data_IF_702047143804
#
_entry.id   IF_702047143804
#
_cell.length_a   1.000
_cell.length_b   1.000
_cell.length_c   1.000
_cell.angle_alpha   90.00
_cell.angle_beta   90.00
_cell.angle_gamma   90.00
#
_symmetry.space_group_name_H-M   'P 1'
#
loop_
_entity.id
_entity.type
_entity.pdbx_description
1 polymer ?
#
# COMPACT_ATOMS: atom_id res chain seq x y z
N UNK A 1 -6.02 -6.86 11.54
CA UNK A 1 -6.15 -5.87 11.22
C UNK A 1 -5.58 -4.96 11.05
N UNK A 2 -5.05 -3.70 9.98
CA UNK A 2 -4.29 -2.82 9.62
C UNK A 2 -5.19 -1.38 9.82
N UNK A 3 -4.48 -0.37 11.04
CA UNK A 3 -5.62 0.83 10.60
C UNK A 3 -4.36 1.94 10.41
N UNK A 4 -4.16 2.72 9.93
CA UNK A 4 -3.76 3.90 10.30
C UNK A 4 -4.53 5.02 11.20
N UNK A 5 -4.22 6.05 11.23
CA UNK A 5 -4.64 6.79 12.62
C UNK A 5 -5.69 7.95 12.30
N UNK A 6 -5.61 9.06 11.56
CA UNK A 6 -6.62 10.33 11.09
C UNK A 6 -6.94 9.98 9.85
N UNK A 7 -7.91 9.81 8.77
CA UNK A 7 -8.21 9.44 7.70
C UNK A 7 -7.97 10.86 6.88
N UNK A 8 -8.68 11.93 7.79
CA UNK A 8 -8.29 13.44 7.19
C UNK A 8 -7.78 14.78 8.45
N UNK A 9 -7.30 15.51 7.55
CA UNK A 9 -6.93 17.00 8.48
C UNK A 9 -6.63 17.99 7.44
N UNK A 10 -7.13 19.28 8.35
CA UNK A 10 -6.86 19.89 7.67
C UNK A 10 -5.43 21.00 7.08
N UNK A 11 -4.92 21.68 6.36
CA UNK A 11 -3.35 21.98 5.67
C UNK A 11 -2.26 22.01 7.48
N UNK A 12 -2.94 22.81 8.40
CA UNK A 12 -2.88 22.64 9.90
C UNK A 12 -2.84 21.52 10.57
N UNK A 13 -3.18 20.44 10.10
CA UNK A 13 -2.98 19.28 10.94
C UNK A 13 -4.69 19.49 11.85
N UNK A 14 -5.04 20.60 12.01
CA UNK A 14 -6.25 20.33 12.88
C UNK A 14 -7.53 19.42 11.84
N UNK A 15 -8.49 19.09 13.72
CA UNK A 15 -8.30 19.91 14.53
C UNK A 15 -7.41 18.48 15.34
N UNK A 16 -6.67 18.96 16.37
CA UNK A 16 -6.41 18.62 17.72
C UNK A 16 -6.63 19.36 18.90
N UNK A 17 -6.53 18.65 20.20
CA UNK A 17 -6.72 19.19 21.67
C UNK A 17 -5.12 19.48 21.93
N UNK A 18 -5.40 20.95 22.52
CA UNK A 18 -4.14 21.24 23.80
C UNK A 18 -3.39 20.07 24.73
N UNK A 19 -2.04 20.21 24.04
CA UNK A 19 -1.42 18.71 24.61
C UNK A 19 -1.73 17.34 23.35
N UNK A 20 -2.22 17.86 22.61
CA UNK A 20 -2.25 16.56 21.85
C UNK A 20 -1.63 16.30 20.51
N UNK A 21 -1.32 15.85 19.41
CA UNK A 21 -0.70 15.86 18.58
C UNK A 21 -0.76 16.48 17.18
N UNK A 22 0.40 17.98 17.47
CA UNK A 22 0.25 19.02 16.69
C UNK A 22 0.92 19.09 15.23
N UNK A 23 1.54 17.99 15.00
CA UNK A 23 2.07 17.46 13.54
C UNK A 23 1.75 16.65 12.95
N UNK A 24 0.26 15.99 13.41
CA UNK A 24 -0.29 13.89 12.79
C UNK A 24 -0.92 14.88 11.56
N UNK A 25 -0.15 14.62 10.18
CA UNK A 25 -0.46 14.40 9.59
C UNK A 25 -1.41 13.25 8.71
N UNK A 26 -2.75 13.26 8.50
CA UNK A 26 -3.82 12.74 8.48
C UNK A 26 -3.47 11.83 6.87
N UNK A 27 -4.30 10.93 6.44
CA UNK A 27 -4.10 10.04 5.15
C UNK A 27 -4.12 11.34 3.84
N UNK A 28 -5.22 12.09 4.16
CA UNK A 28 -5.92 12.68 3.52
C UNK A 28 -5.79 14.57 3.96
N UNK A 29 -5.48 15.62 3.32
CA UNK A 29 -5.42 16.98 3.74
C UNK A 29 -6.86 17.64 2.88
N UNK A 30 -7.46 18.42 3.34
CA UNK A 30 -8.59 18.70 3.08
C UNK A 30 -8.58 20.34 3.22
N UNK A 31 -8.22 20.80 2.13
CA UNK A 31 -8.19 22.48 2.11
C UNK A 31 -9.56 22.70 1.55
N UNK A 32 -10.73 23.10 2.02
CA UNK A 32 -11.89 23.74 1.40
C UNK A 32 -12.51 22.83 0.46
N UNK A 33 -12.39 22.28 -0.69
CA UNK A 33 -13.20 21.79 -1.49
C UNK A 33 -11.72 21.01 -2.09
N UNK A 34 -10.43 21.20 -2.18
CA UNK A 34 -9.45 20.38 -2.50
C UNK A 34 -8.78 19.39 -1.38
N UNK A 35 -8.93 17.64 -2.28
CA UNK A 35 -8.68 17.13 -1.52
C UNK A 35 -7.17 16.65 -2.09
N UNK A 36 -6.24 16.53 -1.27
CA UNK A 36 -4.70 15.62 -1.63
C UNK A 36 -4.53 14.80 -0.71
N UNK A 37 -4.03 13.52 -1.06
CA UNK A 37 -3.44 12.30 -0.90
C UNK A 37 -1.97 12.12 0.19
N UNK A 38 -1.95 11.63 1.24
CA UNK A 38 -0.69 11.51 2.15
C UNK A 38 0.01 9.93 1.95
N UNK A 39 0.86 9.79 1.74
CA UNK A 39 1.14 8.55 2.48
C UNK A 39 0.76 7.50 2.95
N UNK A 40 0.19 7.80 3.90
CA UNK A 40 -1.10 6.82 4.68
C UNK A 40 -2.46 6.42 3.62
N UNK A 41 -2.64 7.11 3.48
CA UNK A 41 -3.80 7.25 1.90
C UNK A 41 -3.18 6.09 0.86
N UNK A 42 -2.29 5.81 0.50
CA UNK A 42 -1.28 5.23 -0.47
C UNK A 42 -1.22 3.59 0.21
N UNK A 43 -0.37 3.89 1.49
CA UNK A 43 0.09 2.57 2.01
C UNK A 43 -1.14 1.44 2.23
N UNK A 44 -2.73 2.11 2.94
CA UNK A 44 -4.00 1.85 2.89
C UNK A 44 -4.28 1.07 1.22
N UNK A 45 -4.35 1.93 0.70
CA UNK A 45 -5.25 1.93 -0.78
C UNK A 45 -4.24 0.78 -1.30
N UNK A 46 -3.34 0.88 -1.52
CA UNK A 46 -2.26 -0.54 -1.91
C UNK A 46 -3.07 -1.99 -1.55
N UNK A 47 -3.34 -1.89 -0.65
CA UNK A 47 -3.87 -3.24 0.26
C UNK A 47 -5.39 -2.90 -0.07
N UNK A 48 -6.02 -2.36 0.29
CA UNK A 48 -7.76 -2.14 1.04
C UNK A 48 -8.45 -2.44 -0.23
N UNK A 49 -7.64 -1.99 -1.45
CA UNK A 49 -8.51 -1.76 -2.49
C UNK A 49 -8.88 -3.33 -3.30
N UNK A 50 -8.01 -4.50 -2.95
CA UNK A 50 -7.52 -5.53 -3.40
C UNK A 50 -7.41 -6.49 -2.40
N UNK A 51 -7.38 -6.66 -1.42
CA UNK A 51 -7.26 -7.35 0.33
C UNK A 51 -8.52 -7.11 0.94
N UNK A 52 -9.63 -7.85 0.22
CA UNK A 52 -10.73 -7.55 0.79
C UNK A 52 -11.14 -8.54 1.90
N UNK A 53 -12.15 -8.42 3.21
CA UNK A 53 -12.33 -9.28 4.10
C UNK A 53 -12.53 -10.32 3.64
N UNK A 54 -11.48 -11.46 4.57
CA UNK A 54 -11.59 -12.72 4.29
C UNK A 54 -10.42 -13.22 3.18
N UNK A 55 -10.09 -11.93 2.55
CA UNK A 55 -8.56 -12.72 1.91
C UNK A 55 -7.54 -13.42 3.20
N UNK A 56 -6.99 -14.51 2.51
CA UNK A 56 -5.77 -15.19 3.07
C UNK A 56 -4.49 -14.94 2.93
N UNK A 57 -3.71 -14.69 3.87
CA UNK A 57 -2.42 -14.43 3.34
C UNK A 57 -1.64 -15.75 2.99
N UNK A 58 -1.18 -15.89 1.64
CA UNK A 58 -0.37 -17.11 1.26
C UNK A 58 0.89 -16.72 1.24
N UNK A 59 2.12 -17.94 1.19
CA UNK A 59 3.25 -18.12 1.06
C UNK A 59 3.71 -17.53 -0.05
N UNK A 60 4.94 -16.75 0.05
CA UNK A 60 5.75 -16.28 -1.04
C UNK A 60 7.27 -16.22 -0.97
N UNK A 61 8.25 -15.97 -1.28
CA UNK A 61 9.60 -15.57 -1.44
C UNK A 61 10.08 -14.71 -1.05
N UNK A 62 11.30 -14.91 0.12
CA UNK A 62 11.88 -13.26 -0.03
C UNK A 62 12.53 -12.86 -1.11
N UNK A 63 12.61 -11.86 -1.33
CA UNK A 63 13.46 -11.24 -2.57
C UNK A 63 14.53 -10.03 -1.91
N UNK A 64 15.45 -10.06 -2.03
CA UNK A 64 16.08 -8.61 -1.55
C UNK A 64 15.68 -7.71 -2.18
N UNK A 65 15.90 -6.42 -1.72
CA UNK A 65 15.30 -5.28 -2.22
C UNK A 65 13.79 -5.07 -2.89
N UNK A 66 12.99 -6.46 -2.60
CA UNK A 66 11.65 -6.40 -3.11
C UNK A 66 10.83 -7.06 -1.99
N UNK A 67 10.53 -6.46 -0.75
CA UNK A 67 9.47 -7.41 0.23
C UNK A 67 8.38 -7.04 -0.24
N UNK A 68 7.88 -7.95 0.01
CA UNK A 68 6.36 -8.31 -0.77
C UNK A 68 5.66 -9.37 0.20
N UNK A 69 4.33 -9.59 -0.32
CA UNK A 69 3.37 -10.44 0.58
C UNK A 69 2.45 -10.59 -0.06
N UNK A 70 1.80 -11.81 -0.28
CA UNK A 70 0.72 -12.63 -0.99
C UNK A 70 -0.77 -12.92 -0.55
N UNK A 71 -1.76 -12.75 -1.52
CA UNK A 71 -3.25 -13.12 -0.70
C UNK A 71 -3.57 -13.73 -1.56
N UNK A 72 -4.24 -14.75 -1.19
CA UNK A 72 -5.48 -15.70 -1.88
C UNK A 72 -6.90 -14.93 -1.61
N UNK A 73 -8.08 -14.00 -2.15
CA UNK A 73 -9.25 -13.28 -1.86
C UNK A 73 -10.41 -14.69 -1.57
N UNK A 74 -11.30 -14.09 -0.92
CA UNK A 74 -12.23 -14.67 -1.67
C UNK A 74 -13.12 -15.59 -2.90
N UNK A 75 -13.50 -14.43 -3.79
CA UNK A 75 -13.61 -14.62 -4.74
C UNK A 75 -12.60 -15.72 -5.64
N UNK A 76 -11.22 -15.69 -5.36
CA UNK A 76 -10.16 -17.04 -5.69
C UNK A 76 -9.13 -16.63 -6.61
N UNK A 77 -9.17 -15.17 -6.23
CA UNK A 77 -8.02 -14.22 -7.09
C UNK A 77 -6.44 -14.31 -6.14
N UNK A 78 -5.35 -14.03 -6.42
CA UNK A 78 -4.66 -13.48 -5.61
C UNK A 78 -3.81 -12.05 -6.06
N UNK A 79 -3.42 -11.51 -4.57
CA UNK A 79 -3.01 -10.44 -5.11
C UNK A 79 -1.83 -10.15 -4.17
N UNK A 80 -0.64 -9.40 -5.33
CA UNK A 80 0.98 -9.66 -5.07
C UNK A 80 1.03 -7.98 -4.42
N UNK A 81 1.48 -7.94 -3.61
CA UNK A 81 2.03 -6.40 -3.05
C UNK A 81 3.80 -6.64 -3.18
N UNK A 82 4.24 -5.51 -3.95
CA UNK A 82 5.70 -5.81 -3.79
C UNK A 82 5.79 -4.25 -3.89
N UNK A 83 7.12 -4.05 -2.82
CA UNK A 83 7.76 -2.55 -2.87
C UNK A 83 9.42 -3.01 -3.85
N UNK A 84 9.75 -1.44 -4.26
CA UNK A 84 10.82 -1.86 -4.52
C UNK A 84 11.64 -0.75 -3.41
N UNK A 85 12.51 -1.18 -2.55
CA UNK A 85 13.33 -0.32 -2.18
C UNK A 85 14.59 0.15 -2.16
N UNK A 86 15.03 -0.26 -3.86
CA UNK A 86 16.00 0.83 -3.83
C UNK A 86 15.80 1.64 -4.65
N UNK A 87 17.04 2.76 -4.60
CA UNK A 87 16.83 4.14 -5.35
C UNK A 87 16.31 3.98 -6.64
N UNK A 88 16.87 2.87 -7.19
CA UNK A 88 16.67 2.94 -8.99
C UNK A 88 15.60 1.94 -9.20
N UNK A 89 14.82 2.10 -10.97
CA UNK A 89 14.36 1.18 -11.24
C UNK A 89 14.21 -0.30 -10.93
N UNK A 90 13.65 -0.92 -10.96
CA UNK A 90 14.06 -2.86 -10.62
C UNK A 90 12.60 -3.52 -11.90
N UNK A 91 13.55 -4.52 -12.35
CA UNK A 91 12.90 -5.76 -13.08
C UNK A 91 12.67 -6.98 -12.70
N UNK A 92 11.42 -7.62 -12.18
CA UNK A 92 11.57 -8.93 -11.64
C UNK A 92 10.56 -9.68 -11.99
N UNK A 93 10.41 -11.45 -12.20
CA UNK A 93 9.47 -11.82 -12.20
C UNK A 93 8.34 -12.08 -11.32
N UNK A 94 7.19 -12.47 -11.83
CA UNK A 94 6.22 -13.07 -10.86
C UNK A 94 5.89 -14.43 -11.26
N UNK A 95 6.01 -15.23 -10.19
CA UNK A 95 6.08 -17.12 -11.02
C UNK A 95 4.60 -17.15 -10.40
N UNK A 96 4.03 -18.14 -10.80
CA UNK A 96 2.89 -18.64 -9.94
C UNK A 96 2.13 -20.01 -11.13
N UNK A 97 2.23 -21.43 -10.61
CA UNK A 97 2.02 -22.65 -10.72
C UNK A 97 2.48 -22.63 -12.63
N UNK A 98 3.86 -22.40 -12.79
CA UNK A 98 4.50 -22.63 -13.53
C UNK A 98 4.46 -21.21 -14.85
N UNK A 99 3.43 -20.56 -14.93
CA UNK A 99 3.51 -19.35 -15.32
C UNK A 99 4.24 -18.22 -14.77
N UNK A 100 4.67 -17.19 -15.60
CA UNK A 100 5.58 -16.07 -15.53
C UNK A 100 4.86 -14.92 -16.03
N UNK A 101 4.99 -13.66 -15.09
CA UNK A 101 4.69 -12.32 -15.59
C UNK A 101 6.05 -11.32 -15.40
N UNK A 102 6.49 -10.90 -15.85
CA UNK A 102 7.65 -9.76 -15.93
C UNK A 102 6.40 -8.48 -15.91
N UNK A 103 7.74 -7.45 -14.25
CA UNK A 103 6.98 -6.38 -13.97
C UNK A 103 8.00 -5.78 -13.28
N UNK A 104 7.93 -4.20 -13.89
CA UNK A 104 9.19 -3.20 -13.53
C UNK A 104 8.27 -2.24 -12.08
N UNK A 105 8.79 -2.20 -11.34
CA UNK A 105 8.87 -0.86 -10.22
C UNK A 105 9.71 0.56 -10.31
N UNK A 106 9.51 1.61 -10.80
CA UNK A 106 10.20 2.54 -10.49
C UNK A 106 11.02 2.41 -9.01
N UNK A 107 12.22 3.59 -8.84
CA UNK A 107 12.86 3.68 -7.88
C UNK A 107 11.89 3.41 -6.14
N UNK A 108 11.67 3.37 -5.38
CA UNK A 108 10.56 3.33 -3.84
C UNK A 108 9.12 3.10 -4.18
N UNK A 109 8.99 2.67 -5.61
CA UNK A 109 7.29 2.73 -6.08
C UNK A 109 7.24 0.93 -4.99
N UNK A 110 5.74 1.13 -5.01
CA UNK A 110 4.74 -0.32 -4.69
C UNK A 110 3.97 -0.54 -5.84
N UNK A 111 3.87 -1.57 -6.17
CA UNK A 111 2.94 -2.35 -6.59
C UNK A 111 2.01 -3.39 -6.67
N UNK A 112 0.60 -3.17 -6.82
CA UNK A 112 -0.30 -4.14 -6.44
C UNK A 112 -0.52 -4.72 -7.46
N UNK A 113 -0.58 -6.32 -7.84
CA UNK A 113 -0.98 -6.98 -8.81
C UNK A 113 -2.26 -8.09 -8.71
N UNK A 114 -2.80 -8.58 -9.16
CA UNK A 114 -4.44 -8.91 -9.19
C UNK A 114 -4.24 -9.71 -10.45
N UNK A 115 -4.09 -11.50 -10.42
CA UNK A 115 -3.99 -12.23 -10.79
C UNK A 115 -4.93 -13.83 -10.36
#
# INVERSE_FOLDING_TARGET
NVLEWNLAADPNYRPYTNGGCSTCLGALTINGNTVSRNVAYYIIAHAAKFVRPGSIRIASNLVADLPNVAFKTPDGKRVLIVLNKKTTEQNFNIKFKGETATATLNAGAVGTFVF
#
